data_IF_775462578453
#
_entry.id   IF_775462578453
#
_cell.length_a   1.000
_cell.length_b   1.000
_cell.length_c   1.000
_cell.angle_alpha   90.00
_cell.angle_beta   90.00
_cell.angle_gamma   90.00
#
_symmetry.space_group_name_H-M   'P 1'
#
loop_
_entity.id
_entity.type
_entity.pdbx_description
1 polymer ?
#
# COMPACT_ATOMS: atom_id res chain seq x y z
N UNK A 1 -2.47 -10.12 31.84
CA UNK A 1 -1.52 -10.54 30.37
C UNK A 1 -3.18 -10.38 29.21
N UNK A 2 -4.44 -10.31 29.46
CA UNK A 2 -4.78 -9.29 28.41
C UNK A 2 -4.60 -8.26 27.97
N UNK A 3 -4.08 -7.64 29.05
CA UNK A 3 -3.83 -5.97 28.87
C UNK A 3 -2.48 -5.78 27.61
N UNK A 4 -1.78 -6.53 28.08
CA UNK A 4 -0.41 -6.85 26.89
C UNK A 4 -0.58 -7.09 25.39
N UNK A 5 -1.66 -7.97 25.15
CA UNK A 5 -1.90 -8.47 24.37
C UNK A 5 -2.79 -7.21 23.23
N UNK A 6 -3.49 -6.61 24.03
CA UNK A 6 -4.46 -5.38 23.35
C UNK A 6 -3.24 -4.29 23.16
N UNK A 7 -2.29 -4.13 24.17
CA UNK A 7 -1.61 -3.17 24.26
C UNK A 7 -0.22 -3.51 22.20
N UNK A 8 -0.08 -4.47 22.04
CA UNK A 8 0.43 -4.91 20.61
C UNK A 8 -0.18 -5.05 19.93
N UNK A 9 -1.61 -5.04 19.99
CA UNK A 9 -2.57 -5.17 18.97
C UNK A 9 -2.86 -3.88 18.07
N UNK A 10 -3.16 -2.97 19.56
CA UNK A 10 -2.69 -1.42 18.92
C UNK A 10 -1.56 -1.10 18.49
N UNK A 11 -0.33 -1.54 18.79
CA UNK A 11 0.86 -1.25 18.22
C UNK A 11 1.15 -1.40 16.82
N UNK A 12 0.59 -2.78 16.49
CA UNK A 12 0.50 -3.28 15.15
C UNK A 12 -0.75 -2.81 14.05
N UNK A 13 -1.76 -1.78 14.55
CA UNK A 13 -2.59 -1.51 13.69
C UNK A 13 -2.15 -0.26 13.14
N UNK A 14 -1.15 -0.01 14.02
CA UNK A 14 -0.72 1.44 13.63
C UNK A 14 0.62 1.68 12.55
N UNK A 15 0.82 0.03 12.27
CA UNK A 15 1.95 0.06 10.97
C UNK A 15 1.55 -0.10 9.87
N UNK A 16 2.52 0.02 9.06
CA UNK A 16 2.07 0.37 7.79
C UNK A 16 1.60 -0.97 6.54
N UNK A 17 1.28 -2.86 7.82
CA UNK A 17 0.15 -3.60 7.20
C UNK A 17 -0.81 -2.89 6.89
N UNK A 18 -1.73 -2.37 7.90
CA UNK A 18 -2.46 -2.19 8.12
C UNK A 18 -3.52 -1.21 6.87
N UNK A 19 -2.50 -0.16 6.46
CA UNK A 19 -2.73 0.80 5.36
C UNK A 19 -2.90 -0.22 3.57
N UNK A 20 -1.84 -0.93 4.01
CA UNK A 20 -2.46 -2.00 2.97
C UNK A 20 -3.94 -2.81 3.06
N UNK A 21 -3.43 -3.51 4.13
CA UNK A 21 -5.15 -4.38 3.87
C UNK A 21 -6.50 -3.32 3.94
N UNK A 22 -5.86 -2.01 4.73
CA UNK A 22 -7.59 -1.31 4.63
C UNK A 22 -7.82 -1.41 2.72
N UNK A 23 -6.61 -0.88 2.41
CA UNK A 23 -6.23 -0.54 1.26
C UNK A 23 -7.21 -1.59 -0.35
N UNK A 24 -6.76 -3.18 0.20
CA UNK A 24 -7.08 -4.38 -0.50
C UNK A 24 -8.84 -4.34 0.06
N UNK A 25 -8.93 -3.96 1.05
CA UNK A 25 -10.35 -3.87 1.51
C UNK A 25 -11.28 -3.56 0.90
N UNK A 26 -10.92 -1.94 0.61
CA UNK A 26 -11.78 -0.77 -0.42
C UNK A 26 -11.74 -1.25 -1.55
N UNK A 27 -10.68 -2.10 -2.48
CA UNK A 27 -10.78 -2.35 -3.47
C UNK A 27 -11.43 -3.83 -3.79
N UNK A 28 -11.25 -4.28 -2.85
CA UNK A 28 -12.32 -5.42 -2.83
C UNK A 28 -13.56 -5.59 -2.86
N UNK A 29 -13.95 -4.61 -2.51
CA UNK A 29 -15.33 -4.01 -2.40
C UNK A 29 -15.97 -3.10 -3.07
N UNK A 30 -15.07 -1.86 -3.80
CA UNK A 30 -15.19 -1.25 -4.76
C UNK A 30 -14.30 -1.01 -6.05
N UNK A 31 -14.09 -2.14 -6.78
CA UNK A 31 -12.87 -2.57 -7.28
C UNK A 31 -12.76 -1.37 -8.74
N UNK A 32 -13.92 -0.25 -8.79
CA UNK A 32 -14.20 0.79 -10.29
C UNK A 32 -13.09 1.82 -9.34
N UNK A 33 -13.16 2.07 -8.08
CA UNK A 33 -12.28 3.21 -7.06
C UNK A 33 -10.37 2.63 -8.03
N UNK A 34 -10.11 1.48 -8.51
CA UNK A 34 -8.92 1.55 -9.05
C UNK A 34 -8.79 2.83 -10.32
N UNK A 35 -10.07 2.68 -10.74
CA UNK A 35 -9.70 4.01 -11.84
C UNK A 35 -8.85 5.08 -11.65
N UNK A 36 -9.06 5.48 -10.00
CA UNK A 36 -8.48 6.72 -9.54
C UNK A 36 -6.79 6.77 -9.59
N UNK A 37 -6.24 5.53 -9.72
CA UNK A 37 -5.50 5.52 -9.47
C UNK A 37 -4.59 5.06 -10.96
N UNK A 38 -3.95 5.66 -11.40
CA UNK A 38 -3.45 5.70 -12.81
C UNK A 38 -2.75 4.55 -13.39
N UNK A 39 -2.74 3.95 -14.66
CA UNK A 39 -2.22 2.48 -14.87
C UNK A 39 -0.73 2.81 -14.78
N UNK A 40 0.04 1.94 -14.32
CA UNK A 40 1.39 1.78 -14.12
C UNK A 40 2.14 2.78 -13.34
N UNK A 41 0.89 3.31 -12.05
CA UNK A 41 1.58 3.69 -10.78
C UNK A 41 1.31 2.89 -9.66
N UNK A 42 1.93 1.72 -10.12
CA UNK A 42 2.30 0.82 -8.63
C UNK A 42 2.97 1.51 -7.64
N UNK A 43 2.47 1.00 -6.89
CA UNK A 43 3.67 1.43 -5.10
C UNK A 43 4.57 0.64 -5.09
N UNK A 44 5.96 1.32 -4.36
CA UNK A 44 7.31 1.01 -4.43
C UNK A 44 7.33 0.47 -3.32
N UNK A 45 8.21 -0.75 -3.11
CA UNK A 45 8.37 -1.24 -2.17
C UNK A 45 9.21 -0.58 -1.26
N UNK A 46 8.67 -0.60 0.24
CA UNK A 46 9.49 -0.15 1.29
C UNK A 46 10.23 -0.86 2.08
N UNK A 47 11.53 -0.20 2.53
CA UNK A 47 12.55 -1.29 3.57
C UNK A 47 11.89 -1.94 4.68
N UNK A 48 10.67 -2.42 4.57
CA UNK A 48 9.80 -3.41 5.52
C UNK A 48 9.43 -4.65 4.93
N UNK A 49 10.32 -5.31 4.77
CA UNK A 49 9.32 -6.57 4.50
C UNK A 49 8.15 -7.30 4.50
N UNK A 50 7.83 -7.19 5.81
CA UNK A 50 6.46 -7.41 6.21
C UNK A 50 5.52 -6.53 5.64
N UNK A 51 5.40 -5.12 5.05
CA UNK A 51 4.56 -4.61 4.00
C UNK A 51 4.97 -5.03 2.94
N UNK A 52 6.42 -5.40 2.37
CA UNK A 52 6.23 -5.26 1.22
C UNK A 52 5.55 -6.51 0.51
N UNK A 53 4.78 -7.44 1.06
CA UNK A 53 4.06 -8.63 1.15
C UNK A 53 3.11 -8.27 0.12
N UNK A 54 2.11 -7.43 1.28
CA UNK A 54 0.96 -6.43 1.00
C UNK A 54 1.29 -6.03 -0.38
N UNK A 55 2.14 -5.27 -0.68
CA UNK A 55 2.10 -4.00 -1.14
C UNK A 55 2.21 -4.98 -2.83
N UNK A 56 2.97 -6.06 -3.14
CA UNK A 56 2.59 -7.12 -3.92
C UNK A 56 1.21 -7.57 -4.58
N UNK A 57 0.72 -7.78 -3.42
CA UNK A 57 -0.88 -8.21 -3.76
C UNK A 57 -1.62 -7.61 -4.15
N UNK A 58 -1.48 -5.75 -3.42
CA UNK A 58 -2.12 -4.81 -3.77
C UNK A 58 -1.78 -4.20 -5.40
N UNK A 59 -0.65 -3.87 -5.98
CA UNK A 59 -0.07 -3.85 -6.97
C UNK A 59 -0.77 -5.23 -7.90
N UNK A 60 -0.49 -6.02 -7.64
CA UNK A 60 -1.08 -7.40 -8.39
C UNK A 60 -2.82 -6.85 -8.92
N UNK A 61 -3.04 -6.67 -7.63
CA UNK A 61 -4.91 -6.21 -7.47
C UNK A 61 -5.25 -5.14 -8.75
N UNK A 62 -4.25 -4.21 -8.89
CA UNK A 62 -4.51 -2.90 -9.29
C UNK A 62 -4.23 -3.55 -10.95
N UNK A 63 -3.52 -4.03 -10.83
CA UNK A 63 -2.84 -4.34 -12.30
C UNK A 63 -3.67 -5.14 -13.33
N UNK A 64 -4.36 -6.21 -12.41
CA UNK A 64 -5.65 -7.30 -12.64
C UNK A 64 -6.70 -6.15 -13.42
N UNK A 65 -7.10 -5.19 -11.99
CA UNK A 65 -8.29 -5.00 -12.74
C UNK A 65 -8.28 -3.67 -13.44
N UNK A 66 -6.67 -3.07 -14.04
CA UNK A 66 -6.78 -2.06 -14.87
C UNK A 66 -6.75 -2.97 -16.06
N UNK A 67 -6.57 -4.35 -16.30
CA UNK A 67 -6.06 -5.18 -17.74
C UNK A 67 -7.71 -5.73 -17.74
N UNK A 68 -8.90 -5.03 -17.10
CA UNK A 68 -10.29 -5.99 -17.29
C UNK A 68 -11.09 -4.88 -16.76
N UNK A 69 -11.89 -4.44 -17.58
CA UNK A 69 -13.03 -3.42 -17.44
C UNK A 69 -14.40 -3.67 -16.71
N UNK A 70 -14.29 -5.01 -16.29
CA UNK A 70 -15.45 -5.28 -15.24
C UNK A 70 -14.67 -7.02 -14.27
N UNK A 71 -14.72 -6.32 -13.03
CA UNK A 71 -14.32 -7.59 -12.19
C UNK A 71 -14.92 -7.63 -10.68
N UNK A 72 -15.13 -8.50 -10.68
CA UNK A 72 -15.96 -9.12 -9.49
C UNK A 72 -14.45 -9.49 -7.77
N UNK A 73 -15.38 -9.35 -7.08
CA UNK A 73 -14.07 -10.05 -5.74
C UNK A 73 -13.78 -11.50 -6.25
N UNK A 74 -14.78 -12.23 -6.45
CA UNK A 74 -14.17 -13.64 -6.63
C UNK A 74 -13.29 -13.52 -7.72
N UNK A 75 -13.28 -13.07 -8.98
CA UNK A 75 -12.27 -13.06 -9.84
C UNK A 75 -11.04 -12.90 -9.36
N UNK A 76 -10.91 -11.59 -8.62
CA UNK A 76 -10.11 -11.36 -7.53
C UNK A 76 -9.49 -12.57 -6.57
N UNK A 77 -9.56 -13.01 -6.79
CA UNK A 77 -9.87 -14.14 -5.61
C UNK A 77 -9.04 -15.35 -6.33
N UNK A 78 -9.73 -15.77 -7.62
CA UNK A 78 -9.09 -16.80 -8.07
C UNK A 78 -8.06 -16.27 -8.87
N UNK A 79 -7.78 -15.13 -9.33
CA UNK A 79 -6.07 -15.03 -9.79
C UNK A 79 -5.15 -15.96 -9.03
N UNK A 80 -5.49 -15.38 -7.81
CA UNK A 80 -4.15 -15.80 -7.07
C UNK A 80 -4.24 -17.07 -6.92
N UNK A 81 -2.75 -17.91 -6.83
CA UNK A 81 -2.70 -19.72 -6.98
C UNK A 81 -2.05 -19.85 -5.77
N UNK A 82 -1.47 -18.94 -4.68
CA UNK A 82 -1.31 -19.02 -3.05
C UNK A 82 -2.59 -18.92 -2.48
N UNK A 83 -2.72 -20.55 -1.60
CA UNK A 83 -3.65 -20.46 -0.76
C UNK A 83 -4.07 -19.55 0.50
N UNK A 84 -2.95 -18.99 0.84
CA UNK A 84 -2.76 -18.42 2.11
C UNK A 84 -3.19 -16.62 1.28
N UNK A 85 -2.65 -16.34 0.40
CA UNK A 85 -3.21 -15.35 -0.07
C UNK A 85 -4.88 -15.81 -0.78
N UNK A 86 -5.32 -16.11 -1.28
CA UNK A 86 -7.01 -16.35 -1.61
C UNK A 86 -7.96 -16.38 -0.35
N UNK A 87 -7.12 -17.22 1.14
CA UNK A 87 -7.71 -17.51 2.32
C UNK A 87 -8.14 -15.69 3.02
N UNK A 88 -7.14 -14.93 2.81
CA UNK A 88 -6.83 -13.34 3.33
C UNK A 88 -8.07 -12.75 2.66
N UNK A 89 -8.19 -12.92 1.03
CA UNK A 89 -8.63 -12.09 0.40
C UNK A 89 -10.04 -12.77 0.10
N UNK A 90 -10.39 -13.60 0.22
CA UNK A 90 -11.84 -14.40 0.56
C UNK A 90 -12.56 -13.56 2.07
N UNK A 91 -11.61 -13.47 2.97
CA UNK A 91 -12.47 -12.84 4.24
C UNK A 91 -12.42 -11.76 4.00
N UNK A 92 -11.46 -10.89 3.97
CA UNK A 92 -11.83 -9.42 3.12
C UNK A 92 -13.22 -9.25 2.55
N UNK A 93 -13.27 -10.13 1.53
CA UNK A 93 -14.38 -9.92 0.23
C UNK A 93 -15.71 -9.86 1.26
N UNK A 94 -16.05 -11.51 2.16
CA UNK A 94 -16.79 -11.46 2.94
C UNK A 94 -17.03 -10.61 4.00
N UNK A 95 -16.31 -9.77 4.61
CA UNK A 95 -16.13 -8.87 5.92
C UNK A 95 -16.93 -7.53 5.24
N UNK A 96 -18.34 -7.01 5.85
CA UNK A 96 -18.68 -6.29 5.43
C UNK A 96 -17.84 -4.38 5.81
N UNK A 97 -18.50 -3.92 4.71
CA UNK A 97 -17.43 -2.57 4.94
C UNK A 97 -18.79 -1.76 4.80
N UNK A 98 -18.47 -1.02 6.13
CA UNK A 98 -19.68 -0.38 6.42
C UNK A 98 -19.18 1.37 6.25
N UNK A 99 -18.96 1.36 4.79
CA UNK A 99 -18.74 2.76 4.31
C UNK A 99 -19.20 2.93 2.97
N UNK A 100 -19.60 3.92 2.62
CA UNK A 100 -20.35 4.54 1.23
C UNK A 100 -18.76 4.29 0.32
N UNK A 101 -19.36 4.40 -0.81
CA UNK A 101 -18.71 4.14 -1.87
C UNK A 101 -17.63 5.58 -2.13
N UNK A 102 -17.97 6.68 -1.86
CA UNK A 102 -17.79 8.60 -1.83
C UNK A 102 -16.99 8.14 -0.18
N UNK A 103 -17.29 7.16 0.27
CA UNK A 103 -16.17 7.87 2.00
C UNK A 103 -14.76 6.98 1.70
N UNK A 104 -15.47 5.27 0.95
CA UNK A 104 -13.95 4.61 0.71
C UNK A 104 -13.11 5.31 -0.51
N UNK A 105 -13.74 5.86 -1.49
CA UNK A 105 -12.88 6.95 -2.10
C UNK A 105 -12.44 8.32 -1.80
N UNK A 106 -12.55 8.77 -0.59
CA UNK A 106 -12.00 9.42 0.03
C UNK A 106 -10.62 8.40 0.91
N UNK A 107 -10.68 7.88 1.67
CA UNK A 107 -10.20 6.82 2.35
C UNK A 107 -8.96 6.36 1.52
N UNK A 108 -9.39 5.64 0.21
CA UNK A 108 -8.55 5.33 -0.06
C UNK A 108 -7.68 6.28 -0.97
N UNK A 109 -7.61 7.30 -0.90
CA UNK A 109 -7.00 8.46 -1.87
C UNK A 109 -6.29 8.68 -0.17
N UNK A 110 -6.49 8.71 0.63
CA UNK A 110 -5.23 8.89 1.81
C UNK A 110 -4.23 8.28 1.93
N UNK A 111 -5.12 6.85 2.24
CA UNK A 111 -4.19 5.93 2.02
C UNK A 111 -3.07 5.72 0.99
N UNK A 112 -3.21 6.26 -0.09
CA UNK A 112 -2.25 6.35 -1.60
C UNK A 112 -1.21 7.53 -0.72
N UNK A 113 -2.05 8.53 -0.31
CA UNK A 113 -1.01 9.55 -0.39
C UNK A 113 0.06 8.79 1.26
N UNK A 114 -0.51 8.44 1.62
CA UNK A 114 0.77 7.89 2.91
C UNK A 114 1.30 7.02 2.78
N UNK A 115 0.84 5.62 1.55
CA UNK A 115 1.92 4.95 1.11
C UNK A 115 3.31 5.57 0.33
N UNK A 116 2.84 6.63 -0.08
CA UNK A 116 3.49 7.47 -1.17
C UNK A 116 4.89 8.25 -0.58
N UNK A 117 3.84 8.68 0.88
CA UNK A 117 4.82 9.73 1.64
C UNK A 117 5.91 8.65 2.42
N UNK A 118 5.62 7.47 2.74
CA UNK A 118 6.75 5.96 3.63
C UNK A 118 8.13 5.84 2.40
N UNK A 119 7.35 5.59 0.95
CA UNK A 119 8.17 5.58 0.07
C UNK A 119 9.36 6.63 0.15
N UNK A 120 8.96 7.49 0.24
CA UNK A 120 9.22 8.61 -0.43
C UNK A 120 10.75 9.04 0.72
N UNK A 121 9.96 8.91 2.22
CA UNK A 121 10.61 8.93 3.50
C UNK A 121 11.81 7.50 3.40
N UNK A 122 11.41 6.22 2.80
CA UNK A 122 12.32 5.02 3.00
C UNK A 122 13.38 5.75 1.58
N UNK A 123 13.04 6.12 0.66
CA UNK A 123 14.32 6.19 -0.88
C UNK A 123 15.39 7.57 0.22
N UNK A 124 14.61 8.13 0.54
CA UNK A 124 15.32 9.55 1.30
C UNK A 124 16.28 8.83 2.68
N UNK A 125 15.90 8.15 3.19
CA UNK A 125 16.86 7.26 4.39
C UNK A 125 17.63 6.61 3.67
N UNK A 126 17.59 5.93 2.52
CA UNK A 126 18.39 5.06 1.75
C UNK A 126 19.66 5.79 1.17
N UNK A 127 19.34 6.93 0.70
CA UNK A 127 20.37 7.98 0.38
C UNK A 127 20.86 8.79 1.52
N UNK A 128 20.76 9.12 2.21
CA UNK A 128 21.37 9.41 3.94
C UNK A 128 22.29 8.39 4.54
N UNK A 129 22.10 7.03 4.29
CA UNK A 129 22.69 6.15 4.89
C UNK A 129 23.68 5.42 3.33
N UNK A 130 23.74 6.34 2.41
CA UNK A 130 24.66 6.03 1.30
C UNK A 130 25.43 7.00 1.38
N UNK A 131 25.07 8.35 1.40
CA UNK A 131 25.98 9.14 2.46
C UNK A 131 27.00 9.27 2.74
N UNK A 132 26.86 8.43 4.13
CA UNK A 132 27.78 8.55 5.01
C UNK A 132 29.21 7.55 4.88
N UNK A 133 28.40 6.26 3.73
CA UNK A 133 30.09 5.52 3.43
C UNK A 133 29.92 5.83 2.09
N UNK A 134 29.61 6.76 1.09
CA UNK A 134 30.34 6.77 -0.35
C UNK A 134 29.86 7.89 -0.75
N UNK A 135 30.18 8.61 -1.75
CA UNK A 135 29.68 9.29 -2.57
C UNK A 135 28.08 9.50 -3.27
N UNK A 136 27.29 10.71 -3.18
CA UNK A 136 26.61 10.34 -4.24
C UNK A 136 26.54 10.69 -5.59
N UNK A 137 26.38 9.66 -6.41
CA UNK A 137 25.93 10.42 -7.80
C UNK A 137 25.37 11.70 -8.11
N UNK A 138 25.51 11.87 -9.03
CA UNK A 138 25.12 13.29 -9.98
C UNK A 138 23.57 13.21 -9.68
N UNK A 139 23.00 11.71 -10.32
CA UNK A 139 21.36 11.47 -10.26
C UNK A 139 20.95 11.36 -8.86
N UNK A 140 21.57 10.43 -8.13
CA UNK A 140 21.58 10.73 -6.68
C UNK A 140 21.34 11.61 -5.43
N UNK A 141 22.15 12.71 -6.14
CA UNK A 141 21.86 13.90 -4.98
C UNK A 141 20.69 14.49 -5.97
N UNK A 142 20.62 14.84 -7.32
CA UNK A 142 19.09 15.29 -7.55
C UNK A 142 17.86 14.80 -7.08
N UNK A 143 17.70 13.16 -7.11
CA UNK A 143 16.83 12.60 -6.46
C UNK A 143 16.80 13.09 -4.75
N UNK A 144 17.98 12.96 -4.37
CA UNK A 144 17.88 13.66 -2.73
C UNK A 144 17.07 14.98 -2.33
N UNK A 145 17.71 16.07 -3.37
CA UNK A 145 17.40 17.42 -3.28
C UNK A 145 15.64 17.00 -3.27
N UNK A 146 15.23 16.85 -4.36
CA UNK A 146 13.51 16.39 -4.63
C UNK A 146 12.73 15.52 -3.88
N UNK A 147 13.10 14.63 -3.14
CA UNK A 147 13.01 14.28 -1.88
C UNK A 147 12.67 14.90 -0.61
N UNK A 148 14.00 16.18 -0.44
CA UNK A 148 13.93 16.42 0.54
C UNK A 148 13.15 17.52 0.73
N UNK A 149 12.46 18.02 -0.44
CA UNK A 149 11.38 19.28 -0.97
C UNK A 149 10.37 19.08 -0.63
N UNK A 150 10.27 17.55 -1.14
CA UNK A 150 8.72 16.75 -0.99
C UNK A 150 8.36 16.99 0.18
N UNK A 151 9.16 16.76 1.51
CA UNK A 151 9.03 16.34 2.43
C UNK A 151 8.78 17.60 3.32
N UNK A 152 9.41 18.60 3.37
CA UNK A 152 9.48 19.27 3.57
C UNK A 152 8.53 20.81 3.74
N UNK A 153 7.74 20.40 2.09
CA UNK A 153 6.38 21.33 2.06
C UNK A 153 5.32 20.69 2.87
N UNK A 154 5.41 19.92 3.47
CA UNK A 154 4.26 19.42 4.50
C UNK A 154 4.74 19.79 5.66
#
# INVERSE_FOLDING_TARGET
MTQQKQQIKKVQSKSGPSLVRQAINIIMHYPKLVNEIAEGKEFKHIDDAGINLGINILNEIISLIHSKNSIKAATIVEYFNDENIKKHLKELAVKKLIISEKEANSELREIILRLNERNRRSELKKLVNKAKDDALTASERKKFLRLSKSIEIK
#
